data_IF_205470136389
#
_entry.id   IF_205470136389
#
_cell.length_a   1.000
_cell.length_b   1.000
_cell.length_c   1.000
_cell.angle_alpha   90.00
_cell.angle_beta   90.00
_cell.angle_gamma   90.00
#
_symmetry.space_group_name_H-M   'P 1'
#
loop_
_entity.id
_entity.type
_entity.pdbx_description
1 polymer ?
#
# COMPACT_ATOMS: atom_id res chain seq x y z
N UNK A 1 12.85 -12.13 6.94
CA UNK A 1 12.76 -13.29 6.45
C UNK A 1 13.71 -14.64 6.33
N UNK A 2 13.47 -15.79 6.89
CA UNK A 2 14.30 -17.05 6.94
C UNK A 2 14.59 -17.25 5.73
N UNK A 3 15.29 -18.44 5.38
CA UNK A 3 16.44 -18.91 4.66
C UNK A 3 15.93 -19.84 4.21
N UNK A 4 15.49 -20.31 2.72
CA UNK A 4 14.99 -21.58 2.14
C UNK A 4 16.19 -22.06 0.49
N UNK A 5 16.32 -23.18 1.35
CA UNK A 5 17.02 -23.19 0.29
C UNK A 5 16.57 -23.72 -1.18
N UNK A 6 15.05 -23.91 -1.20
CA UNK A 6 14.33 -24.41 -2.46
C UNK A 6 13.69 -22.72 -2.80
N UNK A 7 14.35 -21.20 -1.84
CA UNK A 7 14.24 -19.94 -2.94
C UNK A 7 15.80 -19.65 -3.47
N UNK A 8 16.81 -20.76 -3.14
CA UNK A 8 18.25 -19.81 -3.42
C UNK A 8 18.65 -20.76 -4.40
N UNK A 9 18.17 -19.87 -5.62
CA UNK A 9 18.59 -20.11 -7.27
C UNK A 9 18.98 -19.26 -7.99
N UNK A 10 19.91 -19.14 -9.16
CA UNK A 10 20.12 -18.54 -9.74
C UNK A 10 19.29 -18.06 -10.80
N UNK A 11 19.26 -16.88 -11.00
CA UNK A 11 18.28 -16.68 -12.36
C UNK A 11 19.10 -16.06 -13.70
N UNK A 12 18.73 -16.86 -14.66
CA UNK A 12 19.56 -16.27 -15.90
C UNK A 12 18.51 -15.91 -16.47
N UNK A 13 18.70 -14.10 -17.08
CA UNK A 13 17.71 -13.49 -17.51
C UNK A 13 18.91 -12.15 -18.97
N UNK A 14 17.91 -12.28 -19.87
CA UNK A 14 19.25 -10.99 -20.97
C UNK A 14 20.02 -10.87 -20.92
N UNK A 15 20.71 -12.58 -20.35
CA UNK A 15 22.07 -12.57 -20.67
C UNK A 15 23.36 -12.21 -19.61
N UNK A 16 22.86 -12.15 -18.29
CA UNK A 16 23.06 -12.32 -16.83
C UNK A 16 22.61 -12.95 -16.13
N UNK A 17 23.28 -13.55 -15.28
CA UNK A 17 23.18 -14.52 -14.21
C UNK A 17 22.80 -13.76 -12.93
N UNK A 18 22.07 -13.81 -12.24
CA UNK A 18 21.30 -12.84 -10.86
C UNK A 18 21.65 -14.14 -9.71
N UNK A 19 22.44 -13.85 -8.24
CA UNK A 19 22.17 -14.42 -7.36
C UNK A 19 21.25 -13.95 -6.12
N UNK A 20 21.27 -14.56 -5.21
CA UNK A 20 20.49 -14.22 -3.70
C UNK A 20 21.76 -13.57 -2.99
N UNK A 21 21.43 -12.36 -2.73
CA UNK A 21 22.26 -11.46 -2.11
C UNK A 21 23.79 -10.50 -3.12
N UNK A 22 22.90 -11.10 -4.16
CA UNK A 22 24.23 -10.52 -5.31
C UNK A 22 25.70 -10.64 -5.28
N UNK A 23 26.23 -12.15 -4.97
CA UNK A 23 27.52 -12.80 -4.51
C UNK A 23 27.71 -14.26 -5.08
N UNK A 24 27.80 -14.80 -5.75
CA UNK A 24 27.98 -15.73 -6.69
C UNK A 24 28.95 -16.55 -5.24
N UNK A 25 29.76 -16.47 -4.82
CA UNK A 25 30.87 -17.01 -3.47
C UNK A 25 29.54 -17.42 -2.60
N UNK A 26 29.00 -16.10 -2.03
CA UNK A 26 28.17 -16.22 -0.88
C UNK A 26 26.80 -17.48 -1.41
N UNK A 27 27.05 -17.67 -2.72
CA UNK A 27 25.56 -18.74 -3.00
C UNK A 27 26.29 -20.19 -2.95
N UNK A 28 27.75 -20.06 -3.34
CA UNK A 28 28.22 -21.07 -3.69
C UNK A 28 28.31 -21.68 -2.37
N UNK A 29 29.14 -20.85 -1.11
CA UNK A 29 28.86 -21.38 0.15
C UNK A 29 27.95 -22.00 0.91
N UNK A 30 26.37 -21.37 0.46
CA UNK A 30 25.19 -21.85 0.74
C UNK A 30 24.64 -23.15 0.03
N UNK A 31 25.46 -23.38 -0.84
CA UNK A 31 24.95 -24.82 -1.58
C UNK A 31 26.04 -25.78 -1.14
N UNK A 32 27.30 -25.57 -0.37
CA UNK A 32 28.05 -26.49 0.24
C UNK A 32 27.72 -26.44 1.02
N UNK A 33 26.58 -26.41 2.39
CA UNK A 33 26.02 -26.55 3.54
C UNK A 33 26.39 -25.24 4.38
N UNK A 34 26.82 -24.17 3.98
CA UNK A 34 27.41 -23.21 4.77
C UNK A 34 26.47 -22.23 5.04
N UNK A 35 25.14 -22.26 5.41
CA UNK A 35 24.04 -21.13 5.46
C UNK A 35 23.43 -20.86 6.23
N UNK A 36 22.99 -19.61 6.97
CA UNK A 36 22.58 -19.65 8.45
C UNK A 36 21.37 -18.79 8.09
N UNK A 37 20.23 -18.95 9.16
CA UNK A 37 18.84 -18.66 9.04
C UNK A 37 18.76 -17.28 8.44
N UNK A 38 19.71 -16.64 8.47
CA UNK A 38 19.44 -14.76 7.96
C UNK A 38 19.95 -14.66 6.41
N UNK A 39 19.91 -15.78 5.55
CA UNK A 39 21.11 -15.55 4.24
C UNK A 39 19.58 -15.47 3.71
N UNK A 40 20.31 -14.42 2.46
CA UNK A 40 19.61 -13.91 1.49
C UNK A 40 19.02 -15.66 0.62
N UNK A 41 18.02 -15.69 0.17
CA UNK A 41 16.51 -16.13 -0.64
C UNK A 41 15.79 -15.37 -1.48
N UNK A 42 15.67 -15.31 -2.71
CA UNK A 42 14.72 -14.85 -3.55
C UNK A 42 13.35 -14.89 -2.51
N UNK A 43 12.50 -14.34 -2.70
CA UNK A 43 11.18 -14.18 -2.18
C UNK A 43 10.06 -15.12 -3.03
N UNK A 44 10.58 -14.93 -4.58
CA UNK A 44 9.32 -16.11 -5.36
C UNK A 44 10.41 -17.30 -5.82
N UNK A 45 9.32 -18.24 -5.76
CA UNK A 45 9.80 -19.35 -6.46
C UNK A 45 10.26 -19.34 -7.69
N UNK A 46 11.01 -20.09 -8.34
CA UNK A 46 11.42 -20.42 -10.14
C UNK A 46 10.50 -20.29 -10.96
N UNK A 47 9.25 -21.14 -10.90
CA UNK A 47 7.90 -20.86 -11.41
C UNK A 47 6.99 -19.76 -11.66
N UNK A 48 7.07 -19.21 -10.51
CA UNK A 48 6.85 -18.12 -10.22
C UNK A 48 7.46 -16.60 -10.81
N UNK A 49 8.49 -16.90 -10.55
CA UNK A 49 9.62 -16.14 -11.12
C UNK A 49 9.43 -15.60 -13.18
N UNK A 50 9.10 -17.06 -13.03
CA UNK A 50 9.42 -17.41 -14.58
C UNK A 50 7.62 -17.15 -15.17
N UNK A 51 6.62 -17.02 -14.84
CA UNK A 51 5.23 -16.14 -14.94
C UNK A 51 5.36 -14.97 -15.26
N UNK A 52 6.38 -14.41 -13.32
CA UNK A 52 6.31 -12.75 -13.61
C UNK A 52 7.16 -12.13 -14.87
N UNK A 53 8.20 -12.85 -14.72
CA UNK A 53 8.96 -12.35 -16.43
C UNK A 53 7.98 -11.84 -17.68
N UNK A 54 7.80 -13.74 -17.52
CA UNK A 54 6.82 -13.33 -19.06
C UNK A 54 5.82 -12.33 -19.08
N UNK A 55 5.31 -11.95 -17.96
CA UNK A 55 3.91 -11.16 -18.01
C UNK A 55 3.73 -10.02 -17.53
N UNK A 56 5.31 -9.68 -17.28
CA UNK A 56 5.73 -8.10 -16.94
C UNK A 56 5.90 -7.60 -15.83
N UNK A 57 5.84 -8.94 -15.03
CA UNK A 57 6.00 -7.88 -13.05
C UNK A 57 7.11 -8.10 -12.70
N UNK A 58 8.50 -8.71 -13.68
CA UNK A 58 9.79 -8.41 -13.19
C UNK A 58 10.40 -7.35 -14.54
N UNK A 59 10.90 -6.38 -13.50
CA UNK A 59 12.15 -5.69 -13.87
C UNK A 59 13.36 -5.79 -13.98
N UNK A 60 14.38 -5.68 -15.03
CA UNK A 60 15.66 -5.26 -14.37
C UNK A 60 15.78 -4.14 -14.59
N UNK A 61 16.44 -3.67 -13.52
CA UNK A 61 17.05 -2.12 -13.52
C UNK A 61 18.76 -2.29 -13.50
N UNK A 62 19.02 -1.23 -14.65
CA UNK A 62 20.12 -1.49 -14.64
C UNK A 62 21.53 -0.14 -14.09
N UNK A 63 22.60 -0.46 -13.37
CA UNK A 63 22.91 0.54 -12.84
C UNK A 63 24.57 0.85 -13.08
N UNK A 64 25.68 1.67 -12.61
CA UNK A 64 26.73 1.71 -13.27
C UNK A 64 27.49 0.41 -12.15
N UNK A 65 27.76 -0.31 -13.53
CA UNK A 65 28.75 -1.21 -12.68
C UNK A 65 27.66 -2.79 -12.30
N UNK A 66 26.60 -2.38 -12.43
CA UNK A 66 25.99 -4.10 -12.00
C UNK A 66 24.02 -3.64 -12.07
N UNK A 67 23.25 -4.43 -11.79
CA UNK A 67 22.17 -4.90 -12.42
C UNK A 67 21.41 -5.33 -11.02
N UNK A 68 19.87 -4.73 -10.98
CA UNK A 68 19.19 -5.34 -9.97
C UNK A 68 18.04 -6.20 -10.79
N UNK A 69 17.31 -6.94 -10.18
CA UNK A 69 15.80 -7.71 -10.58
C UNK A 69 15.00 -7.04 -8.92
N UNK A 70 13.69 -6.64 -9.80
CA UNK A 70 12.77 -5.98 -9.20
C UNK A 70 11.77 -6.50 -9.54
N UNK A 71 10.32 -6.59 -8.68
CA UNK A 71 9.32 -6.96 -8.81
C UNK A 71 8.22 -5.77 -9.01
N UNK A 72 7.59 -5.63 -9.91
CA UNK A 72 6.46 -4.70 -10.17
C UNK A 72 4.97 -5.10 -9.17
N UNK A 73 4.57 -4.18 -8.82
CA UNK A 73 3.25 -4.36 -7.97
C UNK A 73 2.32 -3.33 -9.21
N UNK A 74 1.06 -4.12 -9.62
CA UNK A 74 0.35 -3.22 -10.57
C UNK A 74 -1.08 -2.88 -9.29
N UNK A 75 -1.63 -1.53 -10.06
CA UNK A 75 -2.88 -1.18 -8.65
C UNK A 75 -4.10 -2.24 -9.37
N UNK A 76 -4.07 -2.54 -10.20
CA UNK A 76 -5.39 -3.20 -10.74
C UNK A 76 -5.00 -4.70 -10.88
N UNK A 77 -4.08 -5.31 -10.44
CA UNK A 77 -3.79 -7.11 -11.02
C UNK A 77 -2.87 -7.37 -9.86
N UNK A 78 -2.65 -8.72 -9.51
CA UNK A 78 -1.79 -9.42 -9.49
C UNK A 78 -1.70 -10.76 -9.61
N UNK A 79 -0.62 -11.38 -9.41
CA UNK A 79 -0.21 -13.01 -9.48
C UNK A 79 -1.05 -13.65 -8.64
N UNK A 80 -1.79 -14.88 -8.72
CA UNK A 80 -2.68 -15.61 -8.21
C UNK A 80 -2.61 -17.20 -8.43
N UNK A 81 -2.12 -17.87 -7.59
CA UNK A 81 -1.64 -19.11 -7.28
C UNK A 81 -2.94 -19.96 -8.02
N UNK A 82 -3.52 -20.77 -9.05
CA UNK A 82 -3.89 -21.61 -9.17
C UNK A 82 -3.57 -23.26 -9.32
N UNK A 83 -4.41 -24.32 -8.81
CA UNK A 83 -4.48 -25.59 -9.11
C UNK A 83 -3.57 -26.14 -10.24
N UNK A 84 -2.99 -25.22 -11.11
CA UNK A 84 -2.73 -26.10 -12.41
C UNK A 84 -1.52 -24.65 -12.46
N UNK A 85 -1.12 -23.91 -11.97
CA UNK A 85 0.42 -22.80 -11.69
C UNK A 85 -0.20 -21.31 -11.33
N UNK A 86 0.35 -20.50 -12.07
CA UNK A 86 -0.46 -19.00 -11.78
C UNK A 86 -1.49 -18.54 -13.37
N UNK A 87 -2.00 -17.64 -12.34
CA UNK A 87 -2.53 -16.65 -13.74
C UNK A 87 -2.91 -15.18 -13.12
N UNK A 88 -3.45 -14.29 -13.96
CA UNK A 88 -3.16 -12.77 -13.51
C UNK A 88 -4.65 -12.68 -13.08
N UNK A 89 -5.09 -12.15 -11.66
CA UNK A 89 -6.43 -11.56 -11.47
C UNK A 89 -6.61 -10.33 -11.31
N UNK A 90 -7.37 -9.76 -11.84
CA UNK A 90 -7.78 -8.43 -11.86
C UNK A 90 -8.55 -7.96 -10.63
N UNK A 91 -7.74 -7.08 -9.71
CA UNK A 91 -8.33 -6.42 -8.50
C UNK A 91 -8.80 -5.45 -8.25
N UNK A 92 -9.13 -4.36 -7.54
CA UNK A 92 -9.71 -3.52 -7.27
C UNK A 92 -8.51 -3.28 -5.68
N UNK A 93 -7.61 -2.39 -5.75
CA UNK A 93 -7.09 -2.47 -4.37
C UNK A 93 -7.26 -1.25 -3.38
N UNK A 94 -6.97 -1.22 -2.38
CA UNK A 94 -7.83 -0.51 -1.55
C UNK A 94 -6.71 0.18 -0.78
N UNK A 95 -6.09 1.52 -0.29
CA UNK A 95 -5.17 1.64 0.39
C UNK A 95 -5.56 2.01 1.96
N UNK A 96 -5.26 1.53 2.60
CA UNK A 96 -5.85 1.90 4.12
C UNK A 96 -5.11 3.46 4.55
N UNK A 97 -6.62 4.30 5.15
CA UNK A 97 -6.13 5.62 4.96
C UNK A 97 -4.62 5.59 6.09
N UNK A 98 -3.96 6.52 6.09
CA UNK A 98 -2.80 6.88 7.32
C UNK A 98 -3.64 8.10 7.91
N UNK A 99 -3.29 8.14 9.42
CA UNK A 99 -3.28 9.04 10.30
C UNK A 99 -2.54 10.70 9.95
N UNK A 100 -1.32 10.10 9.08
CA UNK A 100 -0.26 11.66 8.56
C UNK A 100 -1.19 12.04 7.43
N UNK A 101 -2.49 12.22 6.67
CA UNK A 101 -3.44 12.41 6.05
C UNK A 101 -3.75 13.63 6.72
N UNK A 102 -4.27 13.24 8.23
CA UNK A 102 -4.95 14.36 8.73
C UNK A 102 -4.15 15.34 9.56
N UNK A 103 -2.47 15.71 9.52
CA UNK A 103 -1.45 16.37 9.66
C UNK A 103 -2.10 17.69 8.67
N UNK A 104 -3.22 17.74 7.90
CA UNK A 104 -3.28 19.21 7.17
C UNK A 104 -3.95 20.00 7.94
N UNK A 105 -3.95 21.32 7.75
CA UNK A 105 -4.99 22.33 8.34
C UNK A 105 -6.37 22.03 7.62
N UNK A 106 -6.75 21.63 7.07
CA UNK A 106 -8.28 21.84 6.83
C UNK A 106 -8.83 20.85 7.91
N UNK A 107 -8.14 19.38 9.04
CA UNK A 107 -8.23 18.98 10.25
C UNK A 107 -8.03 19.47 11.31
N UNK A 108 -8.04 21.18 11.26
CA UNK A 108 -7.70 21.23 12.59
C UNK A 108 -8.72 21.93 13.48
N UNK A 109 -8.78 22.39 14.44
CA UNK A 109 -9.92 22.94 15.39
C UNK A 109 -9.75 24.02 15.15
N UNK A 110 -8.69 24.81 14.60
CA UNK A 110 -8.52 26.16 14.61
C UNK A 110 -9.34 26.90 13.24
N UNK A 111 -9.38 26.01 12.27
CA UNK A 111 -9.61 26.18 10.93
C UNK A 111 -11.55 25.73 11.03
N UNK A 112 -11.10 24.85 12.00
CA UNK A 112 -12.98 24.38 12.03
C UNK A 112 -13.61 26.16 12.46
N UNK A 113 -13.04 26.51 13.95
CA UNK A 113 -13.46 27.44 14.51
C UNK A 113 -13.65 28.44 13.48
N UNK A 114 -12.89 28.80 12.54
CA UNK A 114 -12.51 30.17 11.40
C UNK A 114 -13.69 30.14 10.19
N UNK A 115 -13.81 28.50 10.04
CA UNK A 115 -15.48 28.14 9.01
C UNK A 115 -16.47 28.44 9.50
N UNK A 116 -16.77 27.97 10.52
CA UNK A 116 -18.01 28.67 11.45
C UNK A 116 -18.34 29.78 11.89
N UNK A 117 -17.53 30.09 11.76
CA UNK A 117 -17.60 31.83 12.28
C UNK A 117 -17.85 32.47 10.83
N UNK A 118 -17.09 32.18 9.50
CA UNK A 118 -17.49 33.04 8.37
C UNK A 118 -19.20 32.26 8.07
N UNK A 119 -19.78 30.87 8.32
CA UNK A 119 -20.63 30.89 8.52
C UNK A 119 -22.03 31.42 8.62
N UNK A 120 -21.32 31.78 9.90
CA UNK A 120 -22.53 32.79 10.95
C UNK A 120 -22.28 33.81 10.98
N UNK A 121 -21.09 34.44 10.69
CA UNK A 121 -20.63 36.26 10.89
C UNK A 121 -20.71 36.16 12.11
N UNK A 122 -20.79 35.33 13.43
CA UNK A 122 -20.35 35.10 14.41
C UNK A 122 -19.75 34.11 14.92
N UNK A 123 -19.30 34.37 16.09
CA UNK A 123 -18.45 32.89 17.29
C UNK A 123 -20.03 32.45 18.28
N UNK A 124 -20.50 31.51 17.65
CA UNK A 124 -21.47 30.49 17.75
C UNK A 124 -21.52 29.73 18.46
N UNK A 125 -19.51 28.94 17.99
CA UNK A 125 -19.48 27.37 18.88
C UNK A 125 -17.96 27.63 19.09
N UNK A 126 -17.44 26.90 20.46
CA UNK A 126 -15.94 27.14 20.73
C UNK A 126 -15.18 26.01 20.64
N UNK A 127 -15.71 25.04 20.82
CA UNK A 127 -15.29 23.60 20.06
C UNK A 127 -15.56 22.93 19.11
N UNK A 128 -15.93 23.26 17.79
CA UNK A 128 -16.22 22.87 16.66
C UNK A 128 -15.32 22.31 15.98
N UNK A 129 -15.98 20.94 15.47
CA UNK A 129 -14.80 19.66 14.54
C UNK A 129 -14.76 20.25 13.36
N UNK A 130 -13.59 19.93 12.70
CA UNK A 130 -13.42 20.42 11.79
C UNK A 130 -14.68 18.90 10.54
N UNK A 131 -15.50 19.90 9.64
CA UNK A 131 -16.32 19.56 9.00
C UNK A 131 -15.54 18.13 7.66
N UNK A 132 -14.38 19.09 7.65
CA UNK A 132 -13.17 17.99 6.76
C UNK A 132 -13.16 16.84 7.07
N UNK A 133 -12.70 16.96 8.65
CA UNK A 133 -12.04 15.49 9.37
C UNK A 133 -13.65 14.04 9.27
N UNK A 134 -14.81 15.07 9.74
CA UNK A 134 -16.14 13.95 9.78
C UNK A 134 -16.36 13.45 8.18
N UNK A 135 -16.24 14.31 7.43
CA UNK A 135 -16.42 14.06 5.76
C UNK A 135 -15.82 12.76 5.25
N UNK A 136 -14.62 12.82 5.64
CA UNK A 136 -13.51 12.17 5.45
C UNK A 136 -13.65 10.78 6.24
N UNK A 137 -13.99 10.72 7.58
CA UNK A 137 -14.35 9.67 8.18
C UNK A 137 -15.60 9.01 7.60
N UNK A 138 -16.80 9.94 7.55
CA UNK A 138 -17.79 9.17 6.79
C UNK A 138 -17.68 8.77 5.68
N UNK A 139 -17.32 8.87 4.83
CA UNK A 139 -16.80 8.64 3.10
C UNK A 139 -15.96 7.12 3.27
N UNK A 140 -15.04 7.38 4.37
CA UNK A 140 -14.10 5.47 4.47
C UNK A 140 -15.18 4.76 5.65
N UNK A 141 -16.15 5.14 5.97
CA UNK A 141 -16.57 4.01 7.45
C UNK A 141 -18.14 3.91 6.79
N UNK A 142 -18.65 4.28 5.95
CA UNK A 142 -20.17 4.24 5.40
C UNK A 142 -20.67 4.46 3.95
N UNK A 143 -21.00 3.62 3.68
CA UNK A 143 -22.06 3.50 1.91
C UNK A 143 -22.80 4.36 1.90
N UNK A 144 -23.27 4.73 0.39
CA UNK A 144 -24.29 5.51 -0.12
C UNK A 144 -25.46 5.53 0.78
N UNK A 145 -26.02 4.39 1.39
CA UNK A 145 -27.00 4.27 2.00
C UNK A 145 -27.68 4.10 2.97
N UNK A 146 -25.82 4.26 3.96
CA UNK A 146 -25.89 4.23 5.31
C UNK A 146 -26.37 4.70 6.27
N UNK A 147 -27.05 4.91 7.34
CA UNK A 147 -27.35 5.68 7.98
C UNK A 147 -26.30 6.28 9.47
N UNK A 148 -25.69 7.61 9.17
CA UNK A 148 -25.04 8.22 10.14
C UNK A 148 -25.82 8.95 11.11
N UNK A 149 -25.30 8.28 12.63
CA UNK A 149 -26.17 8.88 13.67
C UNK A 149 -24.92 9.69 14.48
N UNK A 150 -25.03 10.80 15.10
CA UNK A 150 -24.70 11.89 16.05
C UNK A 150 -25.33 11.83 17.55
N UNK A 151 -25.29 11.57 18.61
CA UNK A 151 -26.10 11.27 19.93
C UNK A 151 -25.45 13.24 20.72
N UNK A 152 -24.37 13.65 19.91
CA UNK A 152 -24.16 14.93 20.81
C UNK A 152 -23.85 15.42 19.30
N UNK A 153 -24.83 16.39 19.58
CA UNK A 153 -24.98 17.21 17.77
C UNK A 153 -23.65 18.57 18.01
N UNK A 154 -23.32 18.81 19.25
CA UNK A 154 -22.08 20.01 19.09
C UNK A 154 -22.52 21.34 18.17
N UNK A 155 -21.66 21.48 17.41
CA UNK A 155 -22.04 22.40 16.56
C UNK A 155 -22.68 21.92 15.05
N UNK A 156 -23.15 20.62 15.03
CA UNK A 156 -23.80 19.82 14.19
C UNK A 156 -22.50 19.59 13.10
N UNK A 157 -21.55 20.12 13.33
CA UNK A 157 -20.26 19.10 12.00
C UNK A 157 -20.89 17.77 11.16
N UNK A 158 -21.48 16.75 11.94
CA UNK A 158 -21.76 15.66 11.41
C UNK A 158 -22.33 15.59 10.51
N UNK A 159 -23.46 16.61 10.85
CA UNK A 159 -25.14 17.23 9.57
C UNK A 159 -23.69 17.49 8.27
N UNK A 160 -23.53 18.85 8.72
CA UNK A 160 -22.90 19.44 7.70
C UNK A 160 -22.14 18.64 6.85
N UNK A 161 -21.04 17.70 7.15
CA UNK A 161 -20.01 16.74 6.54
C UNK A 161 -21.05 15.97 6.07
N UNK A 162 -22.18 15.43 6.33
CA UNK A 162 -23.22 14.32 5.56
C UNK A 162 -23.75 15.19 4.14
N UNK A 163 -23.96 16.47 4.48
CA UNK A 163 -25.08 17.59 3.75
C UNK A 163 -23.79 17.45 2.63
N UNK A 164 -22.71 17.42 2.69
CA UNK A 164 -21.51 18.14 1.58
C UNK A 164 -21.50 16.56 0.93
N UNK A 165 -21.20 15.56 1.66
CA UNK A 165 -21.41 14.46 1.04
C UNK A 165 -22.22 13.64 -0.09
N UNK A 166 -23.53 14.02 -0.05
CA UNK A 166 -24.85 14.12 -0.81
C UNK A 166 -24.93 15.11 -1.65
N UNK A 167 -24.11 16.35 -1.69
CA UNK A 167 -24.21 17.30 -2.49
C UNK A 167 -23.52 17.33 -3.82
#
# INVERSE_FOLDING_TARGET
LQYSASLDYPITVEGETFYPGQSYEKYLDRKNGNHARADWAWRWSKDLFDFGYKNGFIVIKKYDGYSRIYTKTYQNCKIAKTASGFTIEYIQRTKAISTLEFVENEYSNDNSKKNLTSLFESSVFDYSKPTALLKTLAQYSSAADDIVMDFFSGSATTAHAVMQLNA
#
